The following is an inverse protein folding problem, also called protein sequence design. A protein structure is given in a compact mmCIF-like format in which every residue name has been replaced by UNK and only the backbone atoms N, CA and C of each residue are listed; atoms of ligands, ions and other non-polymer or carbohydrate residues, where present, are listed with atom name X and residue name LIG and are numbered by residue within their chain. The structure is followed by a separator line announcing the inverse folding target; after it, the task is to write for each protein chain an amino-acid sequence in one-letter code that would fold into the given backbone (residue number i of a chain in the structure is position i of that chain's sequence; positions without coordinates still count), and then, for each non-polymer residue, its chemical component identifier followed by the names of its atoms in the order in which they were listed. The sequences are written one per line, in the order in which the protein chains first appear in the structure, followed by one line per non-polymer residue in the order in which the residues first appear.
data_IF_047660535392
#
_entry.id   IF_047660535392
#
_cell.length_a   1.000
_cell.length_b   1.000
_cell.length_c   1.000
_cell.angle_alpha   90.00
_cell.angle_beta   90.00
_cell.angle_gamma   90.00
#
_symmetry.space_group_name_H-M   'P 1'
#
loop_
_entity.id
_entity.type
_entity.pdbx_description
1 polymer ?
#
# COMPACT_ATOMS: atom_id res chain seq x y z
N UNK A 1 -69.91 -59.27 -89.64
CA UNK A 1 -70.51 -57.79 -89.61
C UNK A 1 -71.15 -58.34 -88.51
N UNK A 2 -71.91 -57.49 -87.79
CA UNK A 2 -72.51 -57.03 -86.81
C UNK A 2 -72.09 -58.33 -84.84
N UNK A 3 -71.71 -56.83 -84.36
CA UNK A 3 -71.48 -57.11 -83.01
C UNK A 3 -73.01 -57.28 -82.19
N UNK A 4 -73.32 -57.79 -80.96
CA UNK A 4 -73.86 -58.04 -80.02
C UNK A 4 -73.35 -57.25 -79.25
N UNK A 5 -74.30 -56.06 -78.22
CA UNK A 5 -73.45 -55.10 -77.31
C UNK A 5 -74.12 -55.41 -76.23
N UNK A 6 -73.26 -55.20 -75.58
CA UNK A 6 -73.59 -56.01 -73.62
C UNK A 6 -73.15 -54.21 -72.95
N UNK A 7 -74.02 -53.41 -72.19
CA UNK A 7 -74.33 -52.54 -71.18
C UNK A 7 -73.13 -53.08 -69.87
N UNK A 8 -72.44 -51.87 -70.01
CA UNK A 8 -71.11 -52.09 -69.07
C UNK A 8 -72.13 -51.17 -67.72
N UNK A 9 -72.51 -51.82 -66.82
CA UNK A 9 -73.14 -51.04 -65.61
C UNK A 9 -72.01 -50.59 -64.75
N UNK A 10 -72.32 -49.37 -64.17
CA UNK A 10 -71.71 -49.37 -62.48
C UNK A 10 -69.95 -49.23 -62.05
N UNK A 11 -69.92 -48.20 -62.64
CA UNK A 11 -68.96 -47.26 -60.77
C UNK A 11 -68.08 -48.32 -60.71
N UNK A 12 -66.84 -48.56 -60.84
CA UNK A 12 -65.80 -49.27 -59.66
C UNK A 12 -64.97 -48.70 -59.98
N UNK A 13 -63.64 -48.09 -59.51
CA UNK A 13 -62.47 -47.56 -59.60
C UNK A 13 -62.32 -46.19 -60.09
N UNK A 14 -61.94 -45.39 -59.52
CA UNK A 14 -61.48 -44.24 -59.59
C UNK A 14 -62.28 -43.17 -58.15
N UNK A 15 -61.90 -43.54 -56.89
CA UNK A 15 -60.61 -42.91 -56.31
C UNK A 15 -60.34 -43.74 -54.99
N UNK A 16 -59.37 -44.22 -55.20
CA UNK A 16 -58.56 -45.20 -54.27
C UNK A 16 -57.68 -43.43 -53.78
N UNK A 17 -58.21 -42.88 -53.08
CA UNK A 17 -57.17 -42.17 -52.61
C UNK A 17 -57.80 -40.45 -51.65
N UNK A 18 -58.65 -40.86 -51.10
CA UNK A 18 -59.19 -40.02 -49.89
C UNK A 18 -59.14 -40.38 -48.43
N UNK A 19 -58.56 -41.26 -47.88
CA UNK A 19 -58.77 -42.29 -46.83
C UNK A 19 -58.12 -42.10 -45.29
N UNK A 20 -56.54 -41.55 -46.21
CA UNK A 20 -55.20 -41.48 -45.49
C UNK A 20 -54.87 -40.01 -45.08
N UNK A 21 -55.51 -38.76 -45.57
CA UNK A 21 -55.73 -37.30 -45.15
C UNK A 21 -55.75 -37.22 -43.76
N UNK A 22 -56.92 -37.59 -43.44
CA UNK A 22 -57.92 -37.04 -42.27
C UNK A 22 -57.15 -37.72 -40.84
N UNK A 23 -56.75 -38.13 -40.76
CA UNK A 23 -55.89 -38.87 -39.57
C UNK A 23 -54.66 -38.18 -39.44
N UNK A 24 -53.47 -37.66 -40.37
CA UNK A 24 -52.28 -37.14 -40.40
C UNK A 24 -52.70 -35.75 -40.13
N UNK A 25 -53.41 -34.83 -40.52
CA UNK A 25 -53.68 -33.53 -40.03
C UNK A 25 -53.72 -32.68 -38.99
N UNK A 26 -54.97 -34.34 -38.16
CA UNK A 26 -54.85 -33.85 -37.24
C UNK A 26 -53.88 -33.81 -35.95
N UNK A 27 -53.34 -34.62 -36.19
CA UNK A 27 -51.59 -34.81 -35.38
C UNK A 27 -50.80 -33.85 -35.45
N UNK A 28 -50.65 -33.66 -36.55
CA UNK A 28 -49.48 -31.73 -37.25
C UNK A 28 -50.53 -30.19 -36.60
N UNK A 29 -51.69 -30.60 -36.32
CA UNK A 29 -52.42 -28.70 -35.63
C UNK A 29 -52.28 -29.38 -34.19
N UNK A 30 -52.02 -29.99 -33.68
CA UNK A 30 -51.99 -30.58 -32.06
C UNK A 30 -50.29 -30.36 -31.85
N UNK A 31 -49.61 -30.68 -32.24
CA UNK A 31 -48.24 -31.01 -32.59
C UNK A 31 -47.80 -29.21 -32.49
N UNK A 32 -47.76 -28.51 -33.13
CA UNK A 32 -48.15 -26.91 -33.75
C UNK A 32 -48.86 -26.15 -32.75
N UNK A 33 -49.55 -26.45 -32.06
CA UNK A 33 -50.37 -25.62 -30.86
C UNK A 33 -49.63 -25.46 -29.82
N UNK A 34 -49.09 -27.03 -29.14
CA UNK A 34 -48.49 -27.28 -28.15
C UNK A 34 -47.23 -26.51 -28.07
N UNK A 35 -46.40 -26.75 -29.15
CA UNK A 35 -44.97 -26.03 -29.30
C UNK A 35 -45.49 -23.92 -29.19
N UNK A 36 -46.53 -23.97 -29.91
CA UNK A 36 -46.84 -22.10 -29.55
C UNK A 36 -47.08 -21.80 -28.32
N UNK A 37 -47.82 -22.75 -27.36
CA UNK A 37 -47.96 -22.87 -26.24
C UNK A 37 -47.01 -22.49 -25.01
N UNK A 38 -46.02 -23.45 -25.61
CA UNK A 38 -44.73 -24.33 -24.77
C UNK A 38 -43.76 -22.79 -25.15
N UNK A 39 -43.49 -22.38 -26.25
CA UNK A 39 -43.12 -21.25 -26.54
C UNK A 39 -43.52 -19.66 -25.40
N UNK A 40 -45.02 -19.85 -25.87
CA UNK A 40 -45.58 -18.76 -24.99
C UNK A 40 -45.23 -18.96 -23.45
N UNK A 41 -45.20 -19.99 -23.30
CA UNK A 41 -44.74 -19.87 -21.62
C UNK A 41 -43.28 -20.07 -21.38
N UNK A 42 -42.30 -20.08 -22.02
CA UNK A 42 -41.15 -19.82 -21.97
C UNK A 42 -40.69 -18.43 -22.06
N UNK A 43 -40.99 -17.90 -23.05
CA UNK A 43 -41.21 -16.39 -22.99
C UNK A 43 -41.70 -15.60 -21.95
N UNK A 44 -42.70 -16.33 -21.81
CA UNK A 44 -43.06 -15.72 -20.55
C UNK A 44 -42.65 -15.78 -19.20
N UNK A 45 -42.15 -16.88 -19.04
CA UNK A 45 -41.03 -17.16 -17.71
C UNK A 45 -39.82 -16.36 -18.23
N UNK A 46 -39.40 -16.40 -19.18
CA UNK A 46 -38.11 -15.82 -19.19
C UNK A 46 -38.31 -14.27 -19.03
N UNK A 47 -39.64 -13.23 -19.30
CA UNK A 47 -39.94 -11.83 -19.23
C UNK A 47 -39.82 -11.75 -17.54
N UNK A 48 -40.13 -12.83 -17.12
CA UNK A 48 -40.50 -12.54 -15.41
C UNK A 48 -39.06 -12.41 -15.09
N UNK A 49 -38.36 -13.80 -14.80
CA UNK A 49 -36.56 -13.41 -14.55
C UNK A 49 -36.14 -12.52 -14.74
N UNK A 50 -36.19 -11.89 -16.29
CA UNK A 50 -35.58 -10.75 -16.89
C UNK A 50 -35.79 -9.40 -16.15
N UNK A 51 -37.24 -9.38 -15.74
CA UNK A 51 -37.77 -8.01 -15.06
C UNK A 51 -36.99 -8.02 -13.21
N UNK A 52 -36.89 -9.39 -12.42
CA UNK A 52 -36.10 -9.51 -11.57
C UNK A 52 -35.07 -9.09 -11.56
N UNK A 53 -34.00 -9.83 -12.56
CA UNK A 53 -33.09 -9.39 -12.34
C UNK A 53 -32.06 -7.52 -12.70
N UNK A 54 -33.67 -6.85 -13.55
CA UNK A 54 -33.47 -5.50 -13.50
C UNK A 54 -33.79 -4.79 -12.78
N UNK A 55 -34.51 -5.15 -11.52
CA UNK A 55 -34.97 -4.70 -10.62
C UNK A 55 -33.79 -4.93 -9.17
N UNK A 56 -33.17 -5.88 -9.99
CA UNK A 56 -31.83 -6.34 -8.69
C UNK A 56 -30.68 -5.44 -8.93
N UNK A 57 -30.82 -5.04 -10.16
CA UNK A 57 -29.62 -3.87 -10.85
C UNK A 57 -30.16 -2.62 -10.28
N UNK A 58 -30.76 -2.25 -10.46
CA UNK A 58 -31.79 -1.07 -10.18
C UNK A 58 -31.33 -0.85 -8.67
N UNK A 59 -31.29 -1.59 -8.30
CA UNK A 59 -31.65 -1.68 -6.17
C UNK A 59 -29.68 -1.50 -5.74
N UNK A 60 -29.13 -2.09 -6.83
CA UNK A 60 -27.74 -2.49 -6.60
C UNK A 60 -26.71 -1.26 -6.71
N UNK A 61 -27.76 -0.45 -8.09
CA UNK A 61 -27.43 1.03 -8.72
C UNK A 61 -27.58 1.83 -7.42
N UNK A 62 -28.72 1.99 -6.42
CA UNK A 62 -29.31 2.69 -5.98
C UNK A 62 -28.14 2.58 -4.52
N UNK A 63 -28.25 1.48 -4.03
CA UNK A 63 -27.06 1.19 -2.94
C UNK A 63 -25.28 1.83 -2.91
N UNK A 64 -25.02 1.51 -4.48
CA UNK A 64 -23.68 2.48 -5.02
C UNK A 64 -24.11 3.53 -4.69
N UNK A 65 -24.81 4.58 -5.01
CA UNK A 65 -24.90 5.89 -4.99
C UNK A 65 -25.46 6.44 -3.51
N UNK A 66 -25.77 5.68 -2.64
CA UNK A 66 -26.18 5.85 -1.28
C UNK A 66 -24.55 5.66 -0.47
N UNK A 67 -23.70 5.26 -0.73
CA UNK A 67 -22.36 4.51 -0.45
C UNK A 67 -22.58 3.37 0.07
N UNK A 68 -23.32 2.63 0.17
CA UNK A 68 -23.85 1.28 0.72
C UNK A 68 -22.85 0.01 -0.43
N UNK A 69 -21.72 0.04 -0.61
CA UNK A 69 -20.79 -0.44 -1.00
C UNK A 69 -20.79 -2.03 -0.97
N UNK A 70 -20.87 -2.81 0.36
CA UNK A 70 -20.90 -4.07 0.36
C UNK A 70 -22.31 -4.40 0.27
N UNK A 71 -23.14 -3.94 0.34
CA UNK A 71 -24.60 -4.10 0.11
C UNK A 71 -24.96 -4.41 -0.99
N UNK A 72 -24.24 -2.83 -2.09
CA UNK A 72 -24.60 -3.14 -3.17
C UNK A 72 -23.61 -4.22 -3.97
N UNK A 73 -22.40 -4.59 -3.96
CA UNK A 73 -21.57 -5.94 -4.36
C UNK A 73 -22.30 -7.28 -4.05
N UNK A 74 -23.08 -7.24 -2.65
CA UNK A 74 -24.03 -8.26 -2.19
C UNK A 74 -25.75 -8.37 -3.12
N UNK A 75 -26.58 -7.35 -3.53
CA UNK A 75 -27.38 -7.22 -4.20
C UNK A 75 -27.15 -7.62 -5.69
N UNK A 76 -25.99 -6.84 -6.40
CA UNK A 76 -25.46 -7.50 -7.43
C UNK A 76 -25.28 -9.05 -7.62
N UNK A 77 -24.60 -9.54 -6.81
CA UNK A 77 -24.18 -11.08 -6.47
C UNK A 77 -25.33 -12.05 -6.74
N UNK A 78 -26.84 -11.44 -6.95
CA UNK A 78 -27.94 -12.31 -6.62
C UNK A 78 -28.19 -12.38 -8.04
N UNK A 79 -27.61 -11.90 -9.26
CA UNK A 79 -28.14 -12.27 -10.47
C UNK A 79 -27.37 -13.41 -10.79
N UNK A 80 -27.68 -15.11 -11.28
CA UNK A 80 -26.80 -15.33 -11.58
C UNK A 80 -25.85 -15.72 -12.91
N UNK A 81 -24.98 -16.17 -13.35
CA UNK A 81 -24.59 -16.68 -15.01
C UNK A 81 -24.59 -16.85 -15.70
N UNK A 82 -26.17 -17.35 -15.35
CA UNK A 82 -26.61 -17.72 -16.75
C UNK A 82 -27.69 -16.31 -17.29
N UNK A 83 -27.56 -15.71 -16.70
CA UNK A 83 -28.45 -14.22 -16.73
C UNK A 83 -27.80 -13.57 -17.99
N UNK A 84 -28.60 -12.87 -18.84
CA UNK A 84 -28.22 -11.99 -19.62
C UNK A 84 -28.17 -10.34 -19.42
N UNK A 85 -27.95 -10.36 -17.65
CA UNK A 85 -27.98 -9.55 -16.69
C UNK A 85 -26.07 -9.75 -16.28
N UNK A 86 -26.02 -10.63 -16.50
CA UNK A 86 -24.79 -11.07 -15.74
C UNK A 86 -23.54 -9.93 -15.59
N UNK A 87 -23.27 -10.02 -16.79
CA UNK A 87 -22.11 -9.02 -17.12
C UNK A 87 -21.97 -7.51 -16.32
N UNK A 88 -23.40 -7.07 -17.02
CA UNK A 88 -23.83 -5.88 -16.60
C UNK A 88 -23.93 -5.81 -14.18
N UNK A 89 -24.38 -7.28 -13.83
CA UNK A 89 -23.88 -7.55 -12.58
C UNK A 89 -22.69 -7.46 -12.04
N UNK A 90 -21.70 -8.22 -12.93
CA UNK A 90 -20.47 -7.90 -12.38
C UNK A 90 -19.72 -6.74 -12.55
N UNK A 91 -20.07 -6.11 -13.64
CA UNK A 91 -19.57 -4.66 -13.96
C UNK A 91 -19.90 -3.59 -12.45
N UNK A 92 -20.71 -3.84 -12.33
CA UNK A 92 -21.40 -3.08 -10.93
C UNK A 92 -20.96 -3.63 -10.05
N UNK A 93 -20.86 -4.94 -9.35
CA UNK A 93 -20.12 -4.95 -8.45
C UNK A 93 -18.61 -4.58 -8.62
N UNK A 94 -17.98 -4.32 -9.24
CA UNK A 94 -16.44 -4.20 -9.38
C UNK A 94 -16.26 -2.76 -9.61
N UNK A 95 -17.57 -1.32 -9.25
CA UNK A 95 -17.67 -0.42 -9.59
C UNK A 95 -17.97 -0.07 -7.99
N UNK A 96 -18.60 -0.94 -7.17
CA UNK A 96 -18.75 -1.12 -5.74
C UNK A 96 -17.52 -1.31 -5.42
N UNK A 97 -17.22 -2.64 -5.87
CA UNK A 97 -15.85 -2.75 -4.88
C UNK A 97 -14.72 -1.77 -5.16
N UNK A 98 -14.34 -1.42 -6.44
CA UNK A 98 -13.59 -0.02 -6.20
C UNK A 98 -14.23 0.96 -5.34
N UNK A 99 -14.78 1.64 -5.43
CA UNK A 99 -15.24 2.48 -4.17
C UNK A 99 -15.36 2.38 -2.76
N UNK A 100 -15.48 0.81 -2.63
CA UNK A 100 -15.47 0.36 -1.20
C UNK A 100 -13.88 0.29 -1.02
N UNK A 101 -13.01 0.16 -1.74
CA UNK A 101 -11.80 0.50 -1.49
C UNK A 101 -11.17 1.36 -1.54
N UNK A 102 -11.17 2.41 -2.38
CA UNK A 102 -11.05 4.07 -2.22
C UNK A 102 -11.45 4.38 -0.89
N UNK A 103 -12.91 4.06 -0.29
CA UNK A 103 -13.14 4.69 0.85
C UNK A 103 -12.22 3.99 1.67
N UNK A 104 -11.99 2.70 2.32
CA UNK A 104 -11.06 2.15 2.89
C UNK A 104 -9.75 2.53 2.81
N UNK A 105 -8.98 3.24 1.52
CA UNK A 105 -8.04 4.03 1.63
C UNK A 105 -7.83 5.62 2.34
N UNK A 106 -8.83 5.72 2.07
CA UNK A 106 -9.02 7.37 3.01
C UNK A 106 -9.27 6.99 4.62
N UNK A 107 -10.03 6.04 4.82
CA UNK A 107 -9.77 5.53 6.39
C UNK A 107 -8.33 5.53 6.75
N UNK A 108 -7.57 4.29 5.45
CA UNK A 108 -6.06 4.10 5.61
C UNK A 108 -5.24 5.32 6.18
N UNK A 109 -5.49 6.26 5.63
CA UNK A 109 -5.08 7.91 5.25
C UNK A 109 -5.27 8.58 6.57
N UNK A 110 -6.63 8.14 7.58
CA UNK A 110 -7.29 8.92 8.80
C UNK A 110 -6.21 7.93 10.08
N UNK A 111 -5.97 6.80 9.77
CA UNK A 111 -5.83 6.07 10.77
C UNK A 111 -3.99 6.00 11.03
N UNK A 112 -3.44 6.94 10.29
CA UNK A 112 -2.20 6.80 9.81
C UNK A 112 -1.75 7.91 10.92
N UNK A 113 -2.87 9.17 9.93
CA UNK A 113 -2.75 10.77 10.48
C UNK A 113 -2.85 10.43 12.73
N UNK A 114 -3.62 9.47 12.59
CA UNK A 114 -4.18 9.05 14.24
C UNK A 114 -2.62 8.27 14.73
N UNK A 115 -1.69 7.63 14.54
CA UNK A 115 -0.70 7.36 14.40
C UNK A 115 -1.18 5.28 14.88
N UNK A 116 -2.38 5.10 14.51
CA UNK A 116 -2.94 3.76 14.43
C UNK A 116 -2.30 2.78 13.54
N UNK A 117 -1.48 2.38 13.41
CA UNK A 117 -0.45 1.91 12.39
C UNK A 117 -0.80 0.48 11.70
N UNK A 118 -1.38 -0.32 13.08
CA UNK A 118 -1.68 -1.83 12.73
C UNK A 118 -2.78 -1.54 12.00
N UNK A 119 -3.97 -0.77 12.76
CA UNK A 119 -5.39 -0.35 12.46
C UNK A 119 -5.08 0.31 10.61
N UNK A 120 -4.70 0.72 9.97
CA UNK A 120 -3.74 0.96 8.96
C UNK A 120 -3.37 -0.10 8.09
N UNK A 121 -2.64 -1.05 8.89
CA UNK A 121 -1.82 -2.43 8.01
C UNK A 121 -3.19 -3.15 7.63
N UNK A 122 -3.93 -3.40 8.37
CA UNK A 122 -5.48 -4.14 8.84
C UNK A 122 -6.31 -3.56 7.58
N UNK A 123 -6.68 -2.55 7.46
CA UNK A 123 -7.35 -1.64 6.35
C UNK A 123 -7.10 -2.01 5.25
N UNK A 124 -5.60 -1.44 5.12
CA UNK A 124 -5.01 -2.13 3.77
C UNK A 124 -5.13 -3.75 2.99
N UNK A 125 -5.12 -4.44 4.02
CA UNK A 125 -5.54 -5.80 3.90
C UNK A 125 -6.58 -6.23 3.20
N UNK A 126 -7.92 -5.36 3.75
CA UNK A 126 -9.13 -5.79 3.33
C UNK A 126 -9.78 -5.37 1.91
N UNK A 127 -8.48 -4.68 1.60
CA UNK A 127 -8.33 -4.17 -0.08
C UNK A 127 -8.65 -5.58 -1.23
N UNK A 128 -9.38 -5.68 -1.91
CA UNK A 128 -9.54 -7.01 -2.87
C UNK A 128 -9.87 -6.65 -4.12
N UNK A 129 -9.68 -5.04 -4.60
CA UNK A 129 -9.86 -5.05 -6.27
C UNK A 129 -8.54 -4.88 -6.52
N UNK A 130 -8.37 -5.45 -8.30
CA UNK A 130 -7.29 -5.85 -8.76
C UNK A 130 -7.13 -4.37 -9.67
N UNK A 131 -7.95 -3.43 -9.61
CA UNK A 131 -7.59 -2.20 -10.41
C UNK A 131 -6.33 -1.89 -9.83
N UNK A 132 -5.27 -1.30 -10.75
CA UNK A 132 -4.31 -1.15 -10.64
C UNK A 132 -4.34 0.23 -10.10
N UNK A 133 -4.88 1.60 -9.99
CA UNK A 133 -4.78 2.41 -9.53
C UNK A 133 -4.92 2.01 -7.60
N UNK A 134 -5.91 1.33 -7.41
CA UNK A 134 -6.29 0.90 -6.01
C UNK A 134 -4.69 -0.05 -5.51
N UNK A 135 -4.86 -1.12 -6.15
CA UNK A 135 -3.08 -1.64 -5.91
C UNK A 135 -2.02 -0.55 -5.82
N UNK A 136 -1.79 0.38 -6.68
CA UNK A 136 -0.57 1.39 -6.79
C UNK A 136 -0.88 2.12 -5.28
N UNK A 137 -1.95 2.67 -4.82
CA UNK A 137 -2.33 3.65 -3.81
C UNK A 137 -1.94 2.29 -2.45
N UNK A 138 -2.70 0.99 -3.05
CA UNK A 138 -2.50 0.40 -1.23
C UNK A 138 -0.80 0.20 -1.24
N UNK A 139 0.73 -0.09 -2.68
CA UNK A 139 1.85 0.03 -2.18
C UNK A 139 2.08 1.12 -1.47
N UNK A 140 1.51 2.29 -1.55
CA UNK A 140 2.52 3.78 -1.34
C UNK A 140 2.23 3.94 -0.01
N UNK A 141 0.77 3.72 0.77
CA UNK A 141 0.74 3.55 2.13
C UNK A 141 1.40 2.55 2.59
N UNK A 142 1.56 1.48 1.83
CA UNK A 142 2.61 0.70 2.91
C UNK A 142 3.70 0.99 3.02
N UNK A 143 4.73 2.04 1.65
CA UNK A 143 5.55 2.23 1.89
C UNK A 143 5.41 3.93 3.01
N UNK A 144 5.16 4.17 2.96
CA UNK A 144 5.02 5.62 3.49
C UNK A 144 4.53 5.01 5.46
N UNK A 145 4.06 3.71 5.60
CA UNK A 145 4.18 3.38 7.32
C UNK A 145 5.72 2.94 7.45
N UNK A 146 6.29 2.13 6.18
CA UNK A 146 7.76 1.91 6.33
C UNK A 146 8.45 3.18 6.95
N UNK A 147 8.05 4.53 5.82
CA UNK A 147 8.98 5.62 5.99
C UNK A 147 8.55 6.06 7.05
N UNK A 148 7.36 6.10 7.60
CA UNK A 148 7.29 6.76 9.09
C UNK A 148 8.16 5.92 10.55
N UNK A 149 7.87 4.53 10.13
CA UNK A 149 8.65 3.18 11.14
C UNK A 149 10.22 3.78 11.16
N UNK A 150 10.78 4.04 9.61
CA UNK A 150 12.59 4.12 9.42
C UNK A 150 12.50 6.26 10.19
N UNK A 151 11.47 6.62 10.36
CA UNK A 151 11.14 8.03 10.98
C UNK A 151 11.81 7.70 12.37
N UNK A 152 10.94 7.08 13.23
CA UNK A 152 11.12 6.57 14.74
C UNK A 152 13.05 6.02 14.33
N UNK A 153 13.30 5.35 13.82
CA UNK A 153 14.42 4.92 13.98
C UNK A 153 15.96 5.90 14.14
N UNK A 154 15.81 6.87 13.08
CA UNK A 154 16.85 7.88 12.73
C UNK A 154 16.89 9.22 13.39
N UNK A 155 15.20 9.54 14.09
CA UNK A 155 15.43 10.81 15.05
C UNK A 155 16.62 11.18 16.13
N UNK A 156 16.58 11.93 16.49
CA UNK A 156 17.52 12.36 17.77
C UNK A 156 16.97 12.04 18.22
N UNK A 157 16.03 11.53 18.86
CA UNK A 157 15.21 10.99 20.30
C UNK A 157 14.79 9.26 19.95
N UNK A 158 15.50 8.65 19.07
CA UNK A 158 15.73 7.12 18.35
C UNK A 158 14.84 6.44 18.85
N UNK A 159 13.59 5.67 18.53
CA UNK A 159 12.89 5.00 19.64
C UNK A 159 12.84 3.71 18.33
N UNK A 160 14.20 2.94 18.63
CA UNK A 160 13.77 1.68 17.82
C UNK A 160 12.75 0.49 18.45
N UNK A 161 12.15 0.74 19.64
CA UNK A 161 11.36 -0.12 19.87
C UNK A 161 10.02 -0.04 18.77
N UNK A 162 9.46 0.99 18.98
CA UNK A 162 8.41 2.12 18.06
C UNK A 162 9.01 1.54 16.57
N UNK A 163 9.94 1.93 16.46
CA UNK A 163 10.09 1.65 14.49
C UNK A 163 10.00 0.19 14.53
N UNK A 164 10.49 -0.81 15.00
CA UNK A 164 10.27 -2.32 15.22
C UNK A 164 9.24 -2.22 14.97
N UNK A 165 7.79 -2.02 15.93
CA UNK A 165 6.61 -2.13 16.00
C UNK A 165 5.97 -1.47 14.46
N UNK A 166 6.08 -0.49 14.43
CA UNK A 166 5.51 -0.32 13.11
C UNK A 166 5.65 -0.97 11.94
N UNK A 167 6.75 -1.36 11.62
CA UNK A 167 7.41 -2.10 10.59
C UNK A 167 7.22 -3.27 10.36
N UNK A 168 6.89 -4.12 11.72
CA UNK A 168 6.33 -5.18 11.82
C UNK A 168 4.57 -5.63 11.72
N UNK A 169 4.05 -4.02 11.40
CA UNK A 169 2.50 -4.13 10.98
C UNK A 169 2.37 -4.46 9.55
N UNK A 170 3.84 -4.43 9.11
CA UNK A 170 3.10 -5.17 7.69
C UNK A 170 3.73 -6.17 7.95
N UNK A 171 2.54 -7.23 7.13
CA UNK A 171 2.45 -8.58 7.48
C UNK A 171 2.80 -9.00 5.63
N UNK A 172 2.91 -10.36 6.14
CA UNK A 172 3.63 -11.78 4.92
C UNK A 172 2.78 -11.57 3.38
N UNK A 173 1.39 -11.02 3.32
CA UNK A 173 0.37 -10.89 2.15
C UNK A 173 1.09 -9.26 1.85
N UNK A 174 2.18 -8.72 2.55
CA UNK A 174 1.83 -7.54 1.39
C UNK A 174 3.36 -7.27 0.90
N UNK A 175 3.00 -6.77 -0.50
CA UNK A 175 4.38 -6.93 -1.12
C UNK A 175 5.69 -6.42 -0.38
N UNK A 176 5.57 -5.64 0.45
CA UNK A 176 7.07 -4.66 1.43
C UNK A 176 7.27 -5.25 2.67
N UNK A 177 6.89 -6.87 2.81
CA UNK A 177 6.88 -7.34 3.59
C UNK A 177 8.59 -7.82 3.93
N UNK A 178 9.30 -8.23 2.75
CA UNK A 178 10.43 -8.53 2.67
C UNK A 178 11.01 -7.35 2.44
N UNK A 179 11.03 -6.30 2.31
CA UNK A 179 11.82 -5.00 2.76
C UNK A 179 11.69 -4.70 4.15
N UNK A 180 10.49 -4.75 4.69
CA UNK A 180 10.24 -4.13 6.39
C UNK A 180 11.11 -5.35 6.94
N UNK A 181 11.07 -6.51 6.89
CA UNK A 181 11.83 -7.67 7.56
C UNK A 181 13.01 -7.29 7.33
N UNK A 182 13.61 -6.59 6.26
CA UNK A 182 15.28 -6.46 6.04
C UNK A 182 15.49 -5.11 6.57
N UNK A 183 14.87 -4.12 6.33
CA UNK A 183 14.61 -3.14 7.61
C UNK A 183 14.90 -3.55 9.29
N UNK A 184 14.01 -3.85 9.76
CA UNK A 184 14.39 -4.59 10.97
C UNK A 184 15.54 -5.38 11.14
N UNK A 185 15.69 -6.12 10.87
CA UNK A 185 17.27 -6.81 11.05
C UNK A 185 18.54 -5.85 11.15
N UNK A 186 18.51 -4.81 9.84
CA UNK A 186 19.42 -4.11 9.83
C UNK A 186 19.24 -2.98 10.81
N UNK A 187 18.07 -2.40 11.49
CA UNK A 187 18.21 -1.36 12.73
C UNK A 187 18.59 -2.34 13.47
N UNK A 188 18.06 -3.54 14.03
CA UNK A 188 18.28 -4.28 14.89
C UNK A 188 20.19 -4.29 15.27
N UNK A 189 21.25 -4.93 14.56
CA UNK A 189 22.13 -4.72 14.18
C UNK A 189 23.10 -3.32 14.00
N UNK A 190 22.27 -3.16 13.43
CA UNK A 190 23.16 -1.43 13.29
C UNK A 190 23.18 -1.05 14.98
N UNK A 191 21.54 -0.49 15.39
CA UNK A 191 21.84 -0.25 16.70
C UNK A 191 22.74 -0.86 17.72
N UNK A 192 22.74 -2.54 18.02
CA UNK A 192 23.45 -3.11 18.96
C UNK A 192 24.91 -2.96 18.75
N UNK A 193 25.61 -2.75 17.43
CA UNK A 193 26.88 -2.50 17.02
C UNK A 193 27.26 -0.87 17.69
N UNK A 194 26.49 0.69 17.38
CA UNK A 194 26.65 1.33 18.09
C UNK A 194 26.29 1.64 19.32
N UNK A 195 25.69 0.78 20.04
CA UNK A 195 25.54 0.79 21.50
C UNK A 195 27.05 0.10 21.95
N UNK A 196 27.25 -1.19 21.72
CA UNK A 196 28.54 -2.02 21.82
C UNK A 196 29.64 -0.90 21.89
N UNK A 197 29.99 0.49 20.63
CA UNK A 197 30.75 1.15 20.65
C UNK A 197 30.79 2.17 22.15
N UNK A 198 29.69 2.72 22.17
CA UNK A 198 29.66 3.80 23.30
C UNK A 198 29.77 3.30 24.35
N UNK A 199 29.28 1.57 24.67
CA UNK A 199 29.62 0.89 25.91
C UNK A 199 31.33 1.17 26.30
N UNK A 200 32.13 0.73 25.16
CA UNK A 200 33.32 0.40 25.13
C UNK A 200 34.29 1.78 25.03
N UNK A 201 33.37 2.89 24.18
CA UNK A 201 33.95 4.12 25.18
C UNK A 201 34.15 4.77 25.96
N UNK A 202 33.19 4.19 26.98
CA UNK A 202 32.94 5.31 28.30
C UNK A 202 33.29 4.24 29.15
N UNK A 203 33.51 2.94 28.76
CA UNK A 203 34.44 1.92 29.47
C UNK A 203 35.45 2.75 29.63
N UNK A 204 36.43 2.84 28.06
CA UNK A 204 38.01 2.82 28.18
C UNK A 204 38.06 4.74 28.68
N UNK A 205 37.02 5.42 28.40
CA UNK A 205 37.36 6.71 29.12
C UNK A 205 37.30 6.42 30.77
N UNK A 206 36.51 5.77 31.27
CA UNK A 206 36.85 5.60 33.07
C UNK A 206 38.03 4.88 33.42
N UNK A 207 38.69 4.15 32.34
CA UNK A 207 39.89 3.72 32.56
C UNK A 207 40.85 4.58 31.88
N UNK A 208 41.05 5.75 31.91
CA UNK A 208 41.68 7.01 31.12
C UNK A 208 42.69 6.19 29.73
N UNK A 209 41.79 5.61 29.14
CA UNK A 209 42.68 5.42 28.08
C UNK A 209 41.60 6.25 26.88
N UNK A 210 42.04 7.60 26.64
CA UNK A 210 41.84 8.35 26.05
C UNK A 210 41.22 8.23 24.64
N UNK A 211 42.52 7.83 23.94
CA UNK A 211 42.69 7.49 21.94
C UNK A 211 41.49 6.57 22.36
N UNK A 212 41.67 5.08 23.24
CA UNK A 212 40.61 4.05 22.70
C UNK A 212 38.88 4.82 22.73
N UNK A 213 39.13 5.92 23.74
CA UNK A 213 37.86 6.29 24.09
C UNK A 213 36.87 6.77 22.60
N UNK A 214 37.87 7.67 22.39
CA UNK A 214 38.20 8.16 20.93
C UNK A 214 37.48 7.32 19.57
N UNK A 215 38.47 6.70 19.90
CA UNK A 215 38.31 5.42 18.71
C UNK A 215 37.20 4.53 18.70
N UNK A 216 36.79 4.27 19.53
CA UNK A 216 35.28 3.64 19.33
C UNK A 216 33.99 4.66 19.19
N UNK A 217 34.57 5.82 20.30
CA UNK A 217 33.06 7.13 19.17
C UNK A 217 33.57 7.52 17.80
N UNK A 218 34.55 7.33 17.22
CA UNK A 218 34.12 7.16 16.49
C UNK A 218 33.43 6.23 14.94
N UNK A 219 33.54 5.40 15.33
CA UNK A 219 33.10 4.11 14.74
C UNK A 219 30.89 4.47 15.11
N UNK A 220 31.16 5.23 16.26
CA UNK A 220 29.61 5.76 16.21
C UNK A 220 28.67 6.33 14.94
N UNK A 221 27.92 5.89 14.28
CA UNK A 221 27.13 6.52 12.81
C UNK A 221 25.90 6.90 12.85
N UNK A 222 25.05 6.00 14.27
CA UNK A 222 24.09 6.71 14.26
C UNK A 222 23.38 7.96 14.81
N UNK A 223 22.79 8.88 13.97
CA UNK A 223 22.25 10.21 15.12
C UNK A 223 21.72 10.10 16.62
N UNK A 224 21.09 9.31 16.80
CA UNK A 224 20.89 9.32 18.93
C UNK A 224 22.26 8.85 19.67
N UNK A 225 22.75 7.51 19.12
CA UNK A 225 24.31 7.41 19.67
C UNK A 225 25.29 8.42 19.72
N UNK A 226 24.98 9.16 18.43
CA UNK A 226 26.52 10.35 17.98
C UNK A 226 26.03 11.57 18.78
N UNK A 227 24.60 11.67 19.65
CA UNK A 227 24.49 13.16 20.70
C UNK A 227 24.57 12.47 22.14
N UNK A 228 24.59 10.92 22.26
CA UNK A 228 24.75 10.25 23.53
C UNK A 228 26.83 9.99 23.72
N UNK A 229 27.14 10.31 22.62
CA UNK A 229 28.80 10.20 22.24
C UNK A 229 29.53 11.82 22.70
N UNK A 230 28.50 12.52 22.79
CA UNK A 230 29.18 14.35 22.65
C UNK A 230 29.66 13.91 24.37
N UNK A 231 29.54 14.20 25.26
CA UNK A 231 29.98 14.25 27.12
C UNK A 231 31.12 13.16 26.92
N UNK A 232 31.59 12.03 26.16
CA UNK A 232 32.81 11.17 26.21
C UNK A 232 33.54 11.99 25.24
N UNK A 233 33.35 12.53 24.27
CA UNK A 233 34.13 13.22 23.83
C UNK A 233 34.54 14.35 23.67
N UNK A 234 33.85 15.13 24.22
CA UNK A 234 34.54 16.45 25.50
C UNK A 234 35.04 16.30 26.70
N UNK A 235 34.93 14.85 27.80
CA UNK A 235 35.69 14.47 28.62
C UNK A 235 37.40 14.36 28.26
N UNK A 236 37.01 13.68 26.89
CA UNK A 236 38.61 13.04 26.78
C UNK A 236 39.32 14.01 26.10
N UNK A 237 38.74 15.22 25.88
CA UNK A 237 39.48 16.24 25.00
C UNK A 237 40.22 17.31 26.09
N UNK A 238 38.89 16.97 27.51
CA UNK A 238 39.25 17.57 28.45
C UNK A 238 40.63 17.18 29.35
N UNK A 239 40.11 16.51 29.47
CA UNK A 239 41.80 15.27 30.07
C UNK A 239 42.57 15.19 29.30
N UNK A 240 43.16 15.05 28.21
CA UNK A 240 44.32 14.83 26.91
C UNK A 240 44.60 16.55 27.14
N UNK A 241 44.32 17.86 27.38
CA UNK A 241 44.76 19.07 27.79
C UNK A 241 45.22 19.34 29.25
N UNK A 242 45.05 18.21 29.68
CA UNK A 242 45.06 18.57 31.25
C UNK A 242 47.09 18.10 31.33
N UNK A 243 47.08 16.97 30.49
CA UNK A 243 48.07 16.60 30.34
C UNK A 243 49.04 16.62 29.84
N UNK A 244 49.17 17.59 28.55
CA UNK A 244 49.55 18.51 27.56
C UNK A 244 50.01 19.57 28.89
N UNK A 245 49.48 19.64 29.64
CA UNK A 245 50.05 21.32 30.42
C UNK A 245 50.58 20.77 31.36
N UNK A 246 50.68 19.34 31.96
CA UNK A 246 51.25 18.62 33.37
C UNK A 246 52.66 18.88 32.49
N UNK A 247 52.59 18.27 31.21
CA UNK A 247 54.00 17.72 31.04
C UNK A 247 55.00 18.75 30.56
N UNK A 248 54.55 20.48 30.22
CA UNK A 248 54.94 21.56 30.19
C UNK A 248 55.26 22.77 31.23
N UNK A 249 54.65 21.97 32.12
CA UNK A 249 55.25 22.74 33.45
C UNK A 249 55.82 22.27 34.13
N UNK A 250 56.53 20.91 34.22
CA UNK A 250 58.22 20.47 35.35
C UNK A 250 59.03 21.14 34.94
N UNK A 251 59.37 21.85 35.64
CA UNK A 251 60.95 22.38 35.94
C UNK A 251 62.09 21.93 35.62
N UNK A 252 62.43 22.21 34.66
CA UNK A 252 63.88 22.24 33.88
C UNK A 252 65.29 22.21 35.58
N UNK A 253 65.47 21.43 36.33
CA UNK A 253 66.08 22.22 37.06
C UNK A 253 67.79 21.81 36.40
N UNK A 254 68.15 22.63 35.45
CA UNK A 254 69.59 22.70 35.96
C UNK A 254 70.06 23.51 34.32
N UNK A 255 70.59 25.17 34.63
CA UNK A 255 71.93 25.32 34.08
C UNK A 255 72.15 26.47 32.95
N UNK A 256 72.70 27.60 33.13
CA UNK A 256 72.42 28.96 32.78
C UNK A 256 72.74 29.13 31.61
N UNK A 257 71.94 30.27 31.25
CA UNK A 257 72.26 31.88 29.90
C UNK A 257 73.89 31.36 29.62
N UNK A 258 73.73 31.28 27.83
CA UNK A 258 74.68 31.74 27.24
C UNK A 258 73.23 32.47 26.07
N UNK A 259 73.53 33.88 25.80
CA UNK A 259 73.09 34.93 24.91
C UNK A 259 73.78 34.34 23.61
N UNK A 260 73.47 33.95 22.75
CA UNK A 260 73.63 35.14 21.61
C UNK A 260 72.90 34.89 20.36
N UNK A 261 72.48 36.14 19.79
CA UNK A 261 71.87 35.96 18.14
C UNK A 261 71.00 35.23 17.55
N UNK A 262 69.86 35.87 17.06
CA UNK A 262 69.39 36.11 15.76
C UNK A 262 69.50 34.77 15.01
N UNK A 263 68.25 34.29 14.55
CA UNK A 263 67.32 34.38 14.00
C UNK A 263 66.00 34.24 13.59
N UNK A 264 65.14 35.33 13.08
CA UNK A 264 63.74 34.35 12.83
C UNK A 264 63.29 33.26 12.66
N UNK A 265 62.05 32.41 13.46
CA UNK A 265 61.02 31.49 12.83
C UNK A 265 59.26 32.11 12.90
N UNK A 266 58.74 32.54 12.06
CA UNK A 266 57.48 32.58 12.01
C UNK A 266 56.22 32.00 13.07
N UNK A 267 55.87 32.50 13.57
CA UNK A 267 54.61 31.87 14.96
C UNK A 267 53.80 30.79 14.04
N UNK A 268 53.48 29.67 14.98
CA UNK A 268 52.44 28.57 14.14
C UNK A 268 51.39 29.37 14.32
N UNK A 269 50.55 28.84 13.34
CA UNK A 269 49.19 29.98 13.40
C UNK A 269 48.09 28.44 14.21
N UNK A 270 47.40 28.92 15.10
CA UNK A 270 46.14 28.03 15.68
C UNK A 270 46.01 26.96 14.96
N UNK A 271 45.55 25.84 15.33
CA UNK A 271 45.06 24.48 14.29
C UNK A 271 43.51 24.99 14.59
N UNK A 272 43.29 26.03 14.09
CA UNK A 272 41.56 26.05 13.57
C UNK A 272 41.14 24.80 12.46
N UNK A 273 41.10 23.69 12.60
CA UNK A 273 41.02 22.75 11.99
C UNK A 273 40.74 21.68 12.37
N UNK A 274 39.46 20.87 13.40
CA UNK A 274 38.94 20.19 12.99
C UNK A 274 37.53 19.87 13.80
N UNK A 275 36.78 20.42 13.35
CA UNK A 275 35.39 20.49 13.03
C UNK A 275 34.65 20.98 12.31
N UNK A 276 34.80 19.67 11.43
CA UNK A 276 33.69 19.63 9.85
C UNK A 276 32.78 19.08 10.76
N UNK A 277 31.88 20.57 10.64
CA UNK A 277 30.30 20.83 10.70
C UNK A 277 29.72 20.35 9.25
N UNK A 278 29.49 19.07 9.20
CA UNK A 278 28.40 18.74 8.35
C UNK A 278 27.65 19.47 7.81
N UNK A 279 27.62 20.53 7.01
CA UNK A 279 26.92 21.61 6.31
C UNK A 279 25.69 20.63 6.08
N UNK A 280 24.39 20.81 7.02
CA UNK A 280 23.04 19.76 6.34
C UNK A 280 22.79 21.05 5.12
N UNK A 281 22.53 19.89 3.69
CA UNK A 281 22.06 20.88 2.63
C UNK A 281 20.59 21.49 3.01
N UNK A 282 20.64 22.47 3.14
CA UNK A 282 18.82 23.21 3.34
C UNK A 282 18.39 23.53 2.01
N UNK A 283 18.47 22.85 1.39
CA UNK A 283 17.71 22.60 0.53
C UNK A 283 16.86 20.85 0.30
N UNK A 284 16.25 21.05 1.11
CA UNK A 284 14.50 20.23 0.66
C UNK A 284 13.15 21.37 1.70
N UNK A 285 13.90 22.44 1.23
CA UNK A 285 12.64 23.04 1.72
C UNK A 285 12.30 24.33 0.38
N UNK A 286 11.25 23.19 -0.51
CA UNK A 286 10.15 24.60 -1.35
C UNK A 286 8.88 23.51 -1.87
N UNK A 287 7.98 23.80 -1.94
CA UNK A 287 7.11 24.51 -1.17
C UNK A 287 5.53 23.42 -1.03
N UNK A 288 4.77 23.43 0.31
CA UNK A 288 3.94 22.84 0.07
C UNK A 288 2.74 24.00 0.13
N UNK A 289 2.38 24.76 -1.11
CA UNK A 289 1.64 26.18 -1.43
C UNK A 289 1.34 25.64 -3.04
N UNK A 290 0.35 24.76 -3.13
CA UNK A 290 -0.10 24.08 -4.44
C UNK A 290 -0.77 23.40 -4.15
N UNK A 291 -2.22 23.05 -3.44
CA UNK A 291 -3.44 22.42 -3.48
C UNK A 291 -4.27 22.78 -1.99
N UNK A 292 -4.23 24.48 -2.15
CA UNK A 292 -5.25 24.77 -1.39
C UNK A 292 -5.86 26.12 -2.48
N UNK A 293 -6.17 26.31 -3.51
CA UNK A 293 -6.97 27.07 -4.08
C UNK A 293 -7.64 26.44 -5.27
N UNK A 294 -8.41 25.44 -5.17
CA UNK A 294 -9.82 25.00 -5.43
C UNK A 294 -11.21 25.07 -4.33
N UNK A 295 -11.61 25.69 -3.66
CA UNK A 295 -12.83 26.18 -2.97
C UNK A 295 -12.97 27.55 -2.73
N UNK A 296 -12.62 28.53 -3.87
CA UNK A 296 -14.15 29.89 -3.58
C UNK A 296 -14.59 29.91 -5.29
N UNK A 297 -15.48 29.30 -5.19
CA UNK A 297 -16.89 29.54 -5.76
C UNK A 297 -18.18 28.76 -5.83
N UNK A 298 -18.76 28.86 -4.83
CA UNK A 298 -20.48 29.06 -4.74
C UNK A 298 -20.77 30.41 -3.93
N UNK A 299 -20.83 30.81 -4.14
CA UNK A 299 -21.97 31.99 -3.47
C UNK A 299 -23.32 31.55 -3.36
N UNK A 300 -24.32 31.43 -2.05
CA UNK A 300 -25.86 32.10 -2.70
C UNK A 300 -26.19 33.53 -1.94
N UNK A 301 -26.67 34.48 -3.10
CA UNK A 301 -27.05 35.46 -2.81
C UNK A 301 -28.95 34.90 -2.13
N UNK A 302 -28.96 35.58 -0.94
CA UNK A 302 -30.43 35.65 -0.73
C UNK A 302 -30.53 36.90 0.94
#
# INVERSE_FOLDING_TARGET
MQTPYHPVDSLRSIRIGLAFLLTGSAMIFTAVVALRVSSALHTHKQHRVDRIHQAILIRADYLKTTASYTDCITEAAKIPAESLFHSSAKNLQDQCQIALDETTLSQVQMLIQAGQFQEAVAALQTISSQNARVQQLTEEWSRHILHIAEGYYIAPDANLSKAIEVASSIQANNPLYIEAQVRIRQWQAEWASNQNHFQTAQAALKANQLEIALLHVQQINHPYWRQQSIPIVNAAYAEMALLDQAQTGQPTDSQPAQADRSSGVEAPQTSETYINVIEVPERLLLPFALITLILIRCRPTT
#
